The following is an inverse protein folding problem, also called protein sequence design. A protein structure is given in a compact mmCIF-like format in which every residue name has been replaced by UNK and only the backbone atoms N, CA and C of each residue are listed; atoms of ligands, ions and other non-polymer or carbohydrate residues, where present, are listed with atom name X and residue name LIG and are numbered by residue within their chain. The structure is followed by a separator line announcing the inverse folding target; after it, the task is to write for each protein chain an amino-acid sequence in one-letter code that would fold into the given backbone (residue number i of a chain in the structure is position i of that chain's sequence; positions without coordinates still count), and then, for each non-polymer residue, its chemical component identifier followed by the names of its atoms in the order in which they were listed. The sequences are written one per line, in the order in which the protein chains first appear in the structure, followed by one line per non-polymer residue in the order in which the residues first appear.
data_IF_777783401165
#
_entry.id   IF_777783401165
#
_cell.length_a   1.000
_cell.length_b   1.000
_cell.length_c   1.000
_cell.angle_alpha   90.00
_cell.angle_beta   90.00
_cell.angle_gamma   90.00
#
_symmetry.space_group_name_H-M   'P 1'
#
loop_
_entity.id
_entity.type
_entity.pdbx_description
1 polymer ?
#
# COMPACT_ATOMS: atom_id res chain seq x y z
N UNK A 1 17.85 27.21 12.96
CA UNK A 1 17.55 25.85 13.33
C UNK A 1 16.49 25.14 12.38
N UNK A 2 16.76 23.91 12.08
CA UNK A 2 15.35 23.13 11.61
C UNK A 2 14.76 22.76 12.49
N UNK A 3 15.03 22.57 14.19
CA UNK A 3 14.17 22.14 15.13
C UNK A 3 13.93 23.07 16.23
N UNK A 4 13.71 22.52 17.14
CA UNK A 4 13.22 22.91 18.22
C UNK A 4 14.55 23.05 19.00
N UNK A 5 14.71 24.10 19.99
CA UNK A 5 16.12 24.11 21.03
C UNK A 5 15.81 23.29 22.49
N UNK A 6 13.78 23.06 22.36
CA UNK A 6 13.93 21.94 23.96
C UNK A 6 13.20 20.26 23.17
N UNK A 7 12.85 20.48 22.16
CA UNK A 7 12.17 19.01 21.79
C UNK A 7 12.72 18.56 20.60
N UNK A 8 13.93 18.12 20.61
CA UNK A 8 14.51 17.11 19.43
C UNK A 8 13.80 16.54 18.24
N UNK A 9 12.69 15.88 18.42
CA UNK A 9 11.31 15.66 18.10
C UNK A 9 10.76 15.90 16.82
N UNK A 10 10.61 17.02 17.07
CA UNK A 10 9.77 17.97 15.69
C UNK A 10 10.59 18.81 14.76
N UNK A 11 10.29 19.20 13.64
CA UNK A 11 10.90 20.26 12.60
C UNK A 11 10.36 21.60 13.68
N UNK A 12 11.37 22.22 13.65
CA UNK A 12 11.13 23.54 13.85
C UNK A 12 9.91 24.66 13.04
N UNK A 13 8.91 25.19 13.04
CA UNK A 13 8.10 25.75 12.00
C UNK A 13 8.45 25.47 10.41
N UNK A 14 9.93 26.52 11.09
CA UNK A 14 10.63 27.12 9.29
C UNK A 14 11.19 25.44 8.43
N UNK A 15 11.58 24.39 9.26
CA UNK A 15 11.54 23.31 8.84
C UNK A 15 10.26 22.61 8.47
N UNK A 16 9.41 23.05 9.25
CA UNK A 16 7.52 22.34 8.25
C UNK A 16 7.35 22.78 6.87
N UNK A 17 7.53 24.36 7.12
CA UNK A 17 7.56 25.28 6.17
C UNK A 17 8.62 24.86 4.95
N UNK A 18 9.66 24.62 5.01
CA UNK A 18 10.79 24.44 4.15
C UNK A 18 10.46 22.69 3.32
N UNK A 19 10.53 21.56 4.40
CA UNK A 19 9.45 20.49 3.78
C UNK A 19 8.42 20.81 2.89
N UNK A 20 7.34 21.15 3.59
CA UNK A 20 6.62 21.68 2.14
C UNK A 20 6.23 22.73 1.36
N UNK A 21 7.16 23.43 1.20
CA UNK A 21 7.53 23.80 0.44
C UNK A 21 7.93 23.27 -0.96
N UNK A 22 9.66 22.75 -0.33
CA UNK A 22 10.07 21.83 -1.09
C UNK A 22 8.86 20.48 -2.11
N UNK A 23 7.88 19.81 -1.16
CA UNK A 23 7.09 19.11 -1.90
C UNK A 23 6.13 19.53 -2.76
N UNK A 24 5.41 21.10 -2.20
CA UNK A 24 4.38 21.95 -3.16
C UNK A 24 5.20 21.74 -4.59
N UNK A 25 6.62 22.37 -4.32
CA UNK A 25 7.27 22.60 -5.54
C UNK A 25 7.63 21.12 -5.93
N UNK A 26 7.96 20.36 -6.25
CA UNK A 26 8.05 19.26 -6.76
C UNK A 26 6.66 18.85 -7.61
N UNK A 27 5.57 18.89 -6.27
CA UNK A 27 4.08 18.44 -6.69
C UNK A 27 3.20 19.04 -7.99
N UNK A 28 3.84 20.66 -8.22
CA UNK A 28 2.92 21.77 -8.97
C UNK A 28 4.41 21.44 -10.26
N UNK A 29 5.64 20.96 -10.14
CA UNK A 29 6.61 20.70 -10.85
C UNK A 29 5.58 19.34 -11.98
N UNK A 30 5.30 18.43 -11.24
CA UNK A 30 5.57 17.09 -11.60
C UNK A 30 3.85 16.94 -12.16
N UNK A 31 2.93 18.07 -11.48
CA UNK A 31 1.45 18.60 -12.12
C UNK A 31 1.67 19.03 -13.33
N UNK A 32 2.86 19.87 -13.67
CA UNK A 32 2.79 20.84 -15.15
C UNK A 32 3.48 19.67 -16.24
N UNK A 33 4.41 18.30 -15.83
CA UNK A 33 4.79 17.98 -16.22
C UNK A 33 3.58 16.53 -17.03
N UNK A 34 2.54 16.79 -16.34
CA UNK A 34 1.68 16.02 -16.95
C UNK A 34 0.27 16.29 -17.17
N UNK A 35 0.08 17.93 -17.19
CA UNK A 35 -0.32 18.72 -18.37
C UNK A 35 0.17 19.17 -19.94
N UNK A 36 1.24 18.64 -19.92
CA UNK A 36 2.05 18.79 -21.16
C UNK A 36 1.94 17.76 -22.16
N UNK A 37 1.50 16.46 -21.46
CA UNK A 37 1.23 15.51 -22.03
C UNK A 37 -0.08 15.36 -22.84
N UNK A 38 -0.85 16.14 -23.87
CA UNK A 38 -1.95 16.07 -24.50
C UNK A 38 -1.44 14.72 -25.34
N UNK A 39 -1.96 13.41 -24.92
CA UNK A 39 -2.27 11.78 -25.49
C UNK A 39 -3.09 12.10 -26.53
N UNK A 40 -2.80 12.67 -27.73
CA UNK A 40 -3.74 12.15 -28.81
C UNK A 40 -4.67 11.20 -28.61
N UNK A 41 -5.84 11.45 -27.92
CA UNK A 41 -7.24 10.00 -28.12
C UNK A 41 -6.85 9.54 -29.97
N UNK A 42 -6.67 8.41 -29.96
CA UNK A 42 -7.13 7.95 -30.56
C UNK A 42 -8.51 7.49 -30.83
N UNK A 43 -9.63 7.96 -31.30
CA UNK A 43 -11.01 7.75 -30.88
C UNK A 43 -11.42 6.44 -31.82
N UNK A 44 -11.40 5.55 -31.41
CA UNK A 44 -11.65 3.98 -31.70
C UNK A 44 -13.12 3.93 -30.61
N UNK A 45 -14.55 4.15 -31.17
CA UNK A 45 -15.56 3.70 -30.30
C UNK A 45 -16.06 3.07 -30.28
N UNK A 46 -15.21 1.87 -29.50
CA UNK A 46 -16.32 0.40 -29.10
C UNK A 46 -17.31 1.12 -28.14
N UNK A 47 -18.21 0.04 -28.62
CA UNK A 47 -20.21 0.56 -27.80
C UNK A 47 -19.22 -0.34 -26.47
N UNK A 48 -19.34 0.43 -25.30
CA UNK A 48 -19.97 -0.18 -24.08
C UNK A 48 -20.72 -1.09 -23.83
N UNK A 49 -20.88 -1.99 -23.91
CA UNK A 49 -21.85 -3.11 -23.14
C UNK A 49 -21.63 -2.91 -22.24
N UNK A 50 -22.26 -2.54 -20.93
CA UNK A 50 -22.30 -2.13 -19.72
C UNK A 50 -22.71 -3.98 -18.94
N UNK A 51 -21.86 -4.15 -18.52
CA UNK A 51 -21.56 -5.67 -17.96
C UNK A 51 -22.86 -5.51 -17.05
N UNK A 52 -23.14 -6.20 -16.99
CA UNK A 52 -24.48 -6.42 -15.63
C UNK A 52 -23.99 -6.76 -14.52
N UNK A 53 -22.71 -7.12 -14.52
CA UNK A 53 -22.03 -7.59 -13.39
C UNK A 53 -20.76 -6.25 -13.30
N UNK A 54 -20.63 -5.61 -11.50
CA UNK A 54 -19.50 -4.72 -11.03
C UNK A 54 -18.09 -5.74 -10.65
N UNK A 55 -17.05 -5.61 -11.64
CA UNK A 55 -16.15 -6.34 -11.19
C UNK A 55 -14.78 -5.33 -10.68
N UNK A 56 -14.50 -5.61 -9.77
CA UNK A 56 -13.41 -5.25 -8.95
C UNK A 56 -12.24 -5.70 -8.65
N UNK A 57 -10.74 -5.26 -9.47
CA UNK A 57 -9.25 -5.49 -8.81
C UNK A 57 -8.88 -5.19 -7.58
N UNK A 58 -8.53 -6.00 -6.85
CA UNK A 58 -7.68 -5.88 -6.08
C UNK A 58 -6.43 -5.57 -5.94
N UNK A 59 -5.25 -5.05 -5.58
CA UNK A 59 -3.67 -5.32 -5.99
C UNK A 59 -3.15 -5.17 -4.82
N UNK A 60 -1.64 -5.85 -4.36
CA UNK A 60 -0.80 -5.63 -3.79
C UNK A 60 0.38 -5.87 -4.67
N UNK A 61 1.13 -4.88 -4.28
CA UNK A 61 2.80 -4.97 -4.60
C UNK A 61 3.76 -3.76 -4.02
N UNK A 62 5.32 -4.23 -4.41
CA UNK A 62 6.22 -4.01 -4.52
C UNK A 62 6.75 -3.91 -2.84
N UNK A 63 6.22 -4.65 -1.79
CA UNK A 63 6.50 -4.76 -0.28
C UNK A 63 6.87 -5.87 -0.41
N UNK A 64 6.28 -7.26 0.45
CA UNK A 64 6.26 -8.55 0.40
C UNK A 64 4.64 -8.91 -0.30
N UNK A 65 5.47 -10.47 -1.15
CA UNK A 65 3.88 -11.28 -0.70
C UNK A 65 3.16 -10.55 -2.18
N UNK A 66 3.48 -10.22 -3.18
CA UNK A 66 2.78 -9.40 -4.70
C UNK A 66 1.34 -10.61 -4.66
N UNK A 67 0.04 -9.81 -4.76
CA UNK A 67 -0.80 -10.48 -4.74
C UNK A 67 -2.42 -9.61 -5.70
N UNK A 68 -3.07 -10.67 -6.45
CA UNK A 68 -4.42 -9.86 -6.96
C UNK A 68 -5.43 -10.84 -6.43
N UNK A 69 -6.62 -9.98 -6.15
CA UNK A 69 -7.95 -10.44 -5.49
C UNK A 69 -8.71 -9.48 -6.77
N UNK A 70 -9.58 -10.67 -7.19
CA UNK A 70 -10.76 -10.35 -7.88
C UNK A 70 -12.34 -10.47 -7.43
N UNK A 71 -13.13 -9.03 -7.22
CA UNK A 71 -14.24 -9.46 -6.57
C UNK A 71 -15.58 -8.55 -7.96
N UNK A 72 -16.64 -9.28 -7.60
CA UNK A 72 -18.03 -9.73 -8.65
C UNK A 72 -18.55 -9.09 -7.54
N UNK A 73 -19.51 -7.68 -7.60
CA UNK A 73 -20.89 -8.11 -6.87
C UNK A 73 -20.38 -8.03 -5.40
N UNK A 74 -19.65 -7.97 -4.64
CA UNK A 74 -19.14 -8.02 -3.68
C UNK A 74 -18.40 -9.66 -2.87
N UNK A 75 -19.15 -10.26 -4.14
CA UNK A 75 -18.25 -11.58 -3.17
C UNK A 75 -16.83 -12.02 -4.10
N UNK A 76 -15.82 -12.68 -3.67
CA UNK A 76 -14.79 -12.68 -4.09
C UNK A 76 -14.49 -13.99 -4.95
N UNK A 77 -14.01 -13.68 -6.38
CA UNK A 77 -13.87 -14.37 -7.45
C UNK A 77 -12.95 -15.73 -7.29
N UNK A 78 -12.00 -14.95 -7.23
CA UNK A 78 -10.65 -15.50 -7.41
C UNK A 78 -9.60 -14.55 -6.26
N UNK A 79 -8.41 -15.14 -5.51
CA UNK A 79 -7.28 -14.63 -4.96
C UNK A 79 -5.80 -15.37 -5.29
N UNK A 80 -5.14 -14.88 -5.25
CA UNK A 80 -3.67 -15.30 -5.88
C UNK A 80 -2.29 -14.89 -5.52
N UNK A 81 -1.35 -15.34 -4.81
CA UNK A 81 -0.33 -14.60 -4.65
C UNK A 81 1.00 -14.72 -6.03
N UNK A 82 1.66 -13.89 -6.20
CA UNK A 82 2.50 -14.03 -7.48
C UNK A 82 3.12 -15.34 -6.79
N UNK A 83 3.84 -15.36 -5.51
CA UNK A 83 4.95 -16.29 -5.61
C UNK A 83 4.66 -17.94 -5.89
N UNK A 84 2.96 -18.27 -6.03
CA UNK A 84 2.55 -19.39 -6.47
C UNK A 84 2.62 -19.97 -8.13
N UNK A 85 3.10 -19.04 -8.76
CA UNK A 85 3.04 -18.67 -10.19
C UNK A 85 4.74 -18.60 -10.65
N UNK A 86 5.11 -17.98 -10.05
CA UNK A 86 6.80 -17.26 -9.75
C UNK A 86 7.84 -18.21 -9.03
N UNK A 87 7.42 -19.14 -8.12
CA UNK A 87 8.01 -19.98 -7.36
C UNK A 87 8.84 -19.23 -6.63
N UNK A 88 8.95 -17.88 -6.76
CA UNK A 88 10.08 -17.23 -5.41
C UNK A 88 9.71 -16.72 -4.21
N UNK A 89 9.38 -17.10 -3.12
CA UNK A 89 8.95 -17.00 -1.53
C UNK A 89 9.27 -15.62 -1.46
N UNK A 90 7.95 -15.04 -0.98
CA UNK A 90 7.66 -13.52 -0.67
C UNK A 90 7.91 -12.74 -2.09
N UNK A 91 7.42 -12.94 -3.00
CA UNK A 91 7.69 -12.30 -4.13
C UNK A 91 6.97 -11.13 -4.29
N UNK A 92 7.95 -9.96 -4.10
CA UNK A 92 7.32 -8.51 -4.43
C UNK A 92 7.44 -7.73 -5.23
N UNK A 93 7.24 -8.34 -6.98
CA UNK A 93 6.84 -7.89 -8.16
C UNK A 93 5.98 -7.60 -8.24
N UNK A 94 5.45 -6.78 -9.57
CA UNK A 94 4.09 -6.70 -9.83
C UNK A 94 3.56 -7.79 -10.14
N UNK A 95 2.19 -7.96 -9.46
CA UNK A 95 1.71 -9.45 -9.33
C UNK A 95 0.73 -9.27 -11.04
N UNK A 96 1.68 -10.12 -11.98
CA UNK A 96 0.97 -10.02 -13.47
C UNK A 96 0.27 -11.30 -13.48
N UNK A 97 1.20 -12.36 -13.02
CA UNK A 97 0.69 -13.91 -13.17
C UNK A 97 -0.73 -14.22 -12.10
N UNK A 98 -0.79 -13.28 -10.90
CA UNK A 98 -2.43 -13.36 -10.49
C UNK A 98 -3.10 -12.85 -10.89
N UNK A 99 -2.91 -11.82 -11.29
CA UNK A 99 -3.65 -10.79 -12.04
C UNK A 99 -4.45 -11.68 -13.64
N UNK A 100 -3.97 -11.66 -14.24
CA UNK A 100 -4.32 -12.96 -15.05
C UNK A 100 -4.80 -13.97 -15.05
N UNK A 101 -4.39 -14.86 -13.73
CA UNK A 101 -5.17 -15.87 -12.60
C UNK A 101 -6.43 -15.38 -12.80
N UNK A 102 -6.66 -14.48 -11.92
CA UNK A 102 -8.07 -13.53 -11.40
C UNK A 102 -8.48 -13.43 -12.68
N UNK A 103 -8.03 -12.71 -13.46
CA UNK A 103 -9.21 -12.11 -14.89
C UNK A 103 -9.75 -13.30 -16.08
N UNK A 104 -9.00 -14.29 -15.88
CA UNK A 104 -9.69 -15.86 -16.08
C UNK A 104 -10.39 -16.16 -15.77
N UNK A 105 -9.72 -16.81 -14.57
CA UNK A 105 -10.77 -16.94 -13.13
C UNK A 105 -12.32 -16.51 -13.62
N UNK A 106 -12.73 -15.16 -13.54
CA UNK A 106 -13.92 -14.69 -13.38
C UNK A 106 -14.12 -14.26 -15.38
N UNK A 107 -13.49 -15.08 -16.14
CA UNK A 107 -13.80 -15.04 -17.44
C UNK A 107 -14.62 -13.54 -18.26
N UNK A 108 -12.84 -12.63 -17.79
CA UNK A 108 -13.57 -11.16 -17.73
C UNK A 108 -12.01 -10.81 -18.31
N UNK A 109 -12.16 -9.68 -19.38
CA UNK A 109 -10.87 -8.79 -19.69
C UNK A 109 -10.59 -7.64 -18.64
N UNK A 110 -9.61 -6.84 -18.97
CA UNK A 110 -8.98 -5.29 -18.33
C UNK A 110 -9.92 -4.51 -18.53
N UNK A 111 -10.99 -4.50 -19.55
CA UNK A 111 -11.86 -3.26 -20.02
C UNK A 111 -13.19 -3.46 -19.14
N UNK A 112 -13.32 -4.49 -18.79
CA UNK A 112 -14.38 -4.73 -18.33
C UNK A 112 -14.89 -4.57 -16.56
N UNK A 113 -13.40 -4.45 -16.03
CA UNK A 113 -13.06 -3.68 -14.69
C UNK A 113 -14.02 -2.03 -14.47
N UNK A 114 -14.70 -2.52 -13.11
CA UNK A 114 -15.49 -0.96 -13.02
C UNK A 114 -14.18 -0.36 -12.11
N UNK A 115 -13.14 -0.74 -11.24
CA UNK A 115 -11.86 -0.25 -10.90
C UNK A 115 -10.62 -1.19 -10.49
N UNK A 116 -9.99 -0.53 -10.11
CA UNK A 116 -8.30 -1.42 -9.45
C UNK A 116 -8.39 -0.65 -8.29
N UNK A 117 -8.56 -1.39 -7.31
CA UNK A 117 -7.83 -0.96 -5.72
C UNK A 117 -6.59 -1.35 -5.21
N UNK A 118 -5.58 -0.31 -5.16
CA UNK A 118 -4.54 -0.82 -4.49
C UNK A 118 -4.10 -0.71 -3.19
N UNK A 119 -3.97 -1.38 -2.03
CA UNK A 119 -3.70 -1.60 -0.83
C UNK A 119 -3.51 -0.29 -0.18
N UNK A 120 -2.34 0.40 -0.53
CA UNK A 120 -1.62 1.36 -0.03
C UNK A 120 -2.16 2.73 -0.26
N UNK A 121 -1.27 4.42 0.59
CA UNK A 121 -1.39 5.48 0.14
C UNK A 121 0.19 5.71 -0.02
N UNK A 122 0.84 5.86 -1.13
CA UNK A 122 2.05 5.86 -1.48
C UNK A 122 2.86 7.38 -1.32
N UNK A 123 1.95 8.01 -1.60
CA UNK A 123 2.41 9.15 -0.86
C UNK A 123 2.44 9.66 0.31
N UNK A 124 1.52 9.12 1.65
CA UNK A 124 1.73 8.94 2.86
C UNK A 124 2.96 8.49 3.50
N UNK A 125 3.39 6.83 2.85
CA UNK A 125 4.35 6.29 3.27
C UNK A 125 5.38 6.94 2.66
N UNK A 126 5.60 7.54 1.54
CA UNK A 126 7.05 8.24 1.63
C UNK A 126 7.28 9.65 2.36
N UNK A 127 5.90 10.25 2.82
CA UNK A 127 5.98 11.60 4.06
C UNK A 127 6.98 10.72 5.20
N UNK A 128 6.63 9.82 5.63
CA UNK A 128 6.55 9.23 6.55
C UNK A 128 8.18 8.27 6.35
N UNK A 129 8.54 7.99 5.42
CA UNK A 129 9.86 7.79 5.08
C UNK A 129 10.41 8.96 5.86
N UNK A 130 10.58 9.95 4.68
CA UNK A 130 10.55 11.42 4.97
C UNK A 130 11.22 11.74 6.00
N UNK A 131 9.92 11.96 7.08
CA UNK A 131 10.17 12.05 8.30
C UNK A 131 11.34 11.42 8.85
N UNK A 132 11.18 9.93 9.11
CA UNK A 132 11.74 8.83 9.53
C UNK A 132 13.54 9.54 9.33
N UNK A 133 13.56 9.20 7.87
CA UNK A 133 14.96 9.69 7.71
C UNK A 133 15.63 11.49 7.99
N UNK A 134 14.65 12.20 8.07
CA UNK A 134 15.16 13.62 8.71
C UNK A 134 15.55 13.56 10.36
N UNK A 135 14.76 12.39 10.71
CA UNK A 135 14.89 12.44 12.36
C UNK A 135 16.48 11.69 12.89
N UNK A 136 16.57 10.60 12.18
CA UNK A 136 17.62 9.89 12.07
C UNK A 136 18.75 10.17 11.49
N UNK A 137 18.83 11.38 10.62
CA UNK A 137 20.17 11.66 10.41
C UNK A 137 21.12 12.39 11.25
N UNK A 138 22.47 11.64 10.85
CA UNK A 138 23.06 11.22 9.54
C UNK A 138 23.15 9.70 9.48
N UNK A 139 22.73 8.74 10.77
CA UNK A 139 22.78 8.02 10.89
C UNK A 139 21.73 6.70 9.75
N UNK A 140 20.92 7.71 8.93
CA UNK A 140 19.95 7.16 8.17
C UNK A 140 20.55 6.96 7.01
N UNK A 141 21.91 7.65 6.42
CA UNK A 141 22.25 8.12 5.30
C UNK A 141 22.28 7.33 4.34
N UNK A 142 22.83 5.77 4.67
CA UNK A 142 22.95 4.44 3.91
C UNK A 142 21.23 3.88 3.55
N UNK A 143 20.47 4.12 4.58
CA UNK A 143 19.08 3.64 4.45
C UNK A 143 18.65 4.45 3.30
N UNK A 144 18.97 5.98 3.55
CA UNK A 144 18.27 6.81 1.78
C UNK A 144 18.52 6.30 1.12
N UNK A 145 19.94 6.28 0.61
CA UNK A 145 20.75 6.14 -0.24
C UNK A 145 20.33 4.49 -1.35
N UNK A 146 19.86 3.60 -0.71
CA UNK A 146 19.37 2.33 -0.68
C UNK A 146 17.75 2.43 -1.22
N UNK A 147 17.06 3.32 -0.46
CA UNK A 147 15.67 2.80 -0.57
C UNK A 147 15.25 3.87 -1.68
N UNK A 148 15.48 5.14 -1.66
CA UNK A 148 15.05 5.87 -2.09
C UNK A 148 14.78 6.02 -3.73
N UNK A 149 16.23 5.40 -4.06
CA UNK A 149 15.96 5.06 -5.62
C UNK A 149 14.65 4.66 -6.26
N UNK A 150 14.18 3.41 -5.36
CA UNK A 150 13.32 2.56 -5.72
C UNK A 150 11.86 3.48 -5.32
N UNK A 151 12.11 4.46 -4.75
CA UNK A 151 10.64 5.52 -4.24
C UNK A 151 10.72 6.07 -5.52
N UNK A 152 11.30 7.25 -5.68
CA UNK A 152 11.08 8.01 -7.03
C UNK A 152 11.05 7.43 -8.18
N UNK A 153 11.59 6.02 -8.64
CA UNK A 153 11.41 5.65 -9.97
C UNK A 153 10.30 4.32 -9.77
N UNK A 154 9.43 3.88 -9.23
CA UNK A 154 8.29 3.20 -9.12
C UNK A 154 7.28 3.51 -8.09
N UNK A 155 7.49 3.65 -6.64
CA UNK A 155 6.49 3.81 -6.19
C UNK A 155 5.50 4.72 -5.72
N UNK A 156 6.35 6.07 -6.30
CA UNK A 156 5.16 7.02 -6.54
C UNK A 156 4.04 7.22 -7.41
N UNK A 157 4.44 6.54 -8.29
CA UNK A 157 3.51 6.22 -9.58
C UNK A 157 2.64 5.16 -9.71
N UNK A 158 2.25 4.13 -8.78
CA UNK A 158 1.80 3.10 -8.54
C UNK A 158 0.34 3.27 -9.81
N UNK A 159 -0.34 4.28 -10.05
CA UNK A 159 -1.25 4.24 -11.04
C UNK A 159 -1.32 4.66 -12.15
N UNK A 160 0.09 4.74 -12.35
CA UNK A 160 0.82 5.13 -13.77
C UNK A 160 1.25 3.71 -13.82
N UNK A 161 2.06 3.00 -12.97
CA UNK A 161 2.28 1.83 -13.23
C UNK A 161 1.30 0.84 -13.82
N UNK A 162 0.13 0.48 -12.59
CA UNK A 162 -0.89 0.03 -13.00
C UNK A 162 -1.35 0.31 -14.28
N UNK A 163 -2.15 1.45 -14.81
CA UNK A 163 -2.37 2.00 -16.57
C UNK A 163 -1.17 1.37 -17.43
N UNK A 164 -0.19 1.45 -17.45
CA UNK A 164 1.25 0.86 -18.23
C UNK A 164 1.25 -0.85 -18.61
N UNK A 165 1.80 -1.08 -17.26
CA UNK A 165 1.36 -2.53 -17.17
C UNK A 165 0.11 -3.41 -17.60
N UNK A 166 -1.16 -2.91 -17.19
CA UNK A 166 -2.79 -3.47 -17.64
C UNK A 166 -3.16 -2.71 -19.19
N UNK A 167 -2.87 -2.03 -19.22
CA UNK A 167 -3.28 -1.17 -20.36
C UNK A 167 -4.55 -0.42 -20.04
N UNK A 168 -4.63 -0.44 -18.52
CA UNK A 168 -6.03 -0.15 -18.13
C UNK A 168 -6.60 1.85 -18.15
N UNK A 169 -7.25 1.78 -18.63
CA UNK A 169 -7.62 3.29 -18.62
C UNK A 169 -9.10 3.79 -17.31
N UNK A 170 -9.71 2.91 -17.19
CA UNK A 170 -10.55 3.19 -15.96
C UNK A 170 -10.00 3.70 -14.48
N UNK A 171 -10.64 3.48 -13.63
CA UNK A 171 -10.53 4.00 -12.21
C UNK A 171 -9.60 3.06 -11.43
N UNK A 172 -8.40 3.89 -11.16
CA UNK A 172 -7.66 3.49 -9.71
C UNK A 172 -7.84 4.08 -8.51
N UNK A 173 -7.83 3.03 -7.80
CA UNK A 173 -8.12 3.76 -6.06
C UNK A 173 -6.71 3.29 -5.41
N UNK A 174 -6.36 4.72 -4.26
CA UNK A 174 -5.44 4.32 -3.86
C UNK A 174 -6.13 4.14 -2.34
N UNK A 175 -5.86 3.10 -1.22
CA UNK A 175 -6.95 3.06 0.10
C UNK A 175 -5.67 3.27 0.86
N UNK A 176 -5.97 4.10 2.53
CA UNK A 176 -5.08 3.68 3.30
C UNK A 176 -4.89 1.75 3.81
N UNK A 177 -4.05 2.03 3.85
CA UNK A 177 -2.92 -0.11 4.75
C UNK A 177 -4.43 -0.29 5.56
N UNK A 178 -4.24 0.54 6.63
CA UNK A 178 -5.07 -0.34 8.08
C UNK A 178 -6.17 -0.34 7.28
N UNK A 179 -7.28 1.16 7.13
CA UNK A 179 -8.51 0.49 6.29
C UNK A 179 -8.59 -0.70 5.41
N UNK A 180 -7.64 -0.92 4.25
CA UNK A 180 -7.42 -2.19 3.56
C UNK A 180 -7.49 -3.45 4.68
N UNK A 181 -6.33 -3.78 5.82
CA UNK A 181 -6.89 -4.33 6.66
C UNK A 181 -7.98 -4.64 7.51
N UNK A 182 -8.76 -3.56 7.85
CA UNK A 182 -9.91 -3.97 8.53
C UNK A 182 -11.19 -4.41 7.70
N UNK A 183 -11.06 -3.85 6.04
CA UNK A 183 -11.56 -4.86 5.28
C UNK A 183 -11.43 -5.95 4.77
N UNK A 184 -10.24 -6.47 5.01
CA UNK A 184 -9.87 -7.95 4.90
C UNK A 184 -10.54 -8.82 5.83
N UNK A 185 -10.38 -8.41 7.14
CA UNK A 185 -11.08 -8.81 8.05
C UNK A 185 -12.39 -8.96 8.28
N UNK A 186 -12.83 -7.84 8.40
CA UNK A 186 -14.44 -7.88 8.45
C UNK A 186 -15.38 -8.46 6.78
N UNK A 187 -14.60 -7.73 5.91
CA UNK A 187 -15.90 -8.70 4.56
C UNK A 187 -15.51 -10.12 4.01
N UNK A 188 -14.55 -10.66 4.72
CA UNK A 188 -13.95 -11.57 4.65
C UNK A 188 -15.42 -12.39 5.89
N UNK A 189 -15.96 -12.11 6.73
CA UNK A 189 -16.32 -12.59 8.09
C UNK A 189 -17.24 -13.19 7.83
N UNK A 190 -18.40 -13.72 8.95
CA UNK A 190 -19.49 -13.77 8.10
C UNK A 190 -20.42 -13.03 9.23
N UNK A 191 -19.98 -12.16 10.29
CA UNK A 191 -20.41 -11.09 10.93
C UNK A 191 -21.07 -9.91 9.89
N UNK A 192 -22.36 -9.46 10.51
CA UNK A 192 -22.88 -8.61 9.67
C UNK A 192 -22.70 -6.97 11.04
N UNK A 193 -21.89 -7.41 11.84
CA UNK A 193 -21.80 -6.09 12.54
C UNK A 193 -20.38 -6.68 13.50
N UNK A 194 -19.36 -5.95 13.72
CA UNK A 194 -18.20 -6.65 14.41
C UNK A 194 -17.28 -5.48 14.95
N UNK A 195 -16.76 -5.39 16.14
CA UNK A 195 -15.05 -4.66 15.97
C UNK A 195 -14.03 -5.85 16.22
N UNK A 196 -13.20 -4.50 14.94
CA UNK A 196 -12.57 -5.11 13.94
C UNK A 196 -11.17 -4.56 14.54
N UNK A 197 -10.01 -5.43 15.13
CA UNK A 197 -8.38 -5.10 15.86
C UNK A 197 -7.50 -5.25 14.75
N UNK A 198 -7.10 -4.31 14.40
CA UNK A 198 -5.44 -4.76 13.08
C UNK A 198 -4.06 -4.32 14.15
N UNK A 199 -3.21 -5.24 14.13
CA UNK A 199 -1.55 -5.12 14.00
C UNK A 199 -0.91 -5.13 13.30
N UNK A 200 0.39 -4.51 12.86
CA UNK A 200 0.73 -4.16 11.74
C UNK A 200 2.36 -3.84 11.95
N UNK A 201 3.29 -3.91 11.47
CA UNK A 201 4.46 -3.39 11.86
C UNK A 201 4.60 -1.69 11.19
N UNK A 202 4.30 -1.19 10.24
CA UNK A 202 3.79 -0.11 9.58
C UNK A 202 3.20 0.16 8.60
N UNK A 203 1.41 0.73 8.97
CA UNK A 203 1.02 1.19 7.32
C UNK A 203 2.01 2.74 6.90
N UNK A 204 1.23 3.60 6.63
CA UNK A 204 1.31 4.89 6.08
C UNK A 204 2.23 5.69 6.99
N UNK A 205 1.41 5.58 8.31
CA UNK A 205 1.92 6.16 9.71
C UNK A 205 1.14 4.93 11.01
N UNK A 206 -0.40 4.61 10.59
CA UNK A 206 -1.10 3.81 11.19
C UNK A 206 -0.24 2.22 11.49
N UNK A 207 -0.27 1.60 13.16
CA UNK A 207 0.68 0.80 13.29
C UNK A 207 0.00 -0.18 13.89
N UNK A 208 -1.67 0.12 14.54
CA UNK A 208 -2.46 -0.78 14.79
C UNK A 208 -3.46 0.26 14.98
N UNK A 209 -4.93 -0.27 14.49
CA UNK A 209 -5.88 -0.08 14.81
C UNK A 209 -7.44 -0.16 15.06
N UNK A 210 -8.33 0.47 15.25
CA UNK A 210 -9.33 -0.47 15.94
C UNK A 210 -10.36 0.53 15.71
N UNK A 211 -11.88 -0.59 14.71
CA UNK A 211 -12.32 -0.10 13.82
C UNK A 211 -13.89 -0.76 14.36
N UNK A 212 -14.86 -0.58 13.64
CA UNK A 212 -16.39 -0.72 13.63
C UNK A 212 -16.51 -1.50 12.41
N UNK A 213 -17.14 -2.36 12.14
CA UNK A 213 -17.42 -2.93 10.61
C UNK A 213 -19.02 -3.07 10.94
N UNK A 214 -19.87 -2.99 9.87
CA UNK A 214 -21.46 -2.61 9.95
C UNK A 214 -22.14 -3.02 8.76
N UNK A 215 -22.31 -4.34 8.20
CA UNK A 215 -23.63 -4.15 7.10
C UNK A 215 -22.10 -3.95 5.78
N UNK A 216 -21.90 -2.82 5.11
CA UNK A 216 -21.41 -2.93 4.21
C UNK A 216 -19.73 -1.51 4.31
N UNK A 217 -20.45 -0.81 5.68
CA UNK A 217 -19.16 0.42 5.73
C UNK A 217 -18.67 -0.68 7.15
N UNK A 218 -17.30 0.14 6.81
CA UNK A 218 -16.31 0.07 8.35
C UNK A 218 -15.91 1.68 8.67
N UNK A 219 -15.68 2.02 10.09
CA UNK A 219 -15.08 3.06 10.31
C UNK A 219 -13.85 2.73 11.00
N UNK A 220 -12.92 3.71 11.21
CA UNK A 220 -11.75 3.34 11.97
C UNK A 220 -11.97 4.16 13.26
N UNK A 221 -11.70 3.91 14.73
CA UNK A 221 -12.24 4.86 15.88
C UNK A 221 -10.72 5.80 16.23
N UNK A 222 -9.99 4.38 16.46
CA UNK A 222 -8.87 5.28 16.78
C UNK A 222 -7.55 4.22 16.11
N UNK A 223 -6.32 5.03 16.12
CA UNK A 223 -4.98 4.05 15.29
C UNK A 223 -3.88 4.39 16.36
N UNK A 224 -3.15 3.87 16.64
CA UNK A 224 -1.85 3.76 16.95
C UNK A 224 -0.69 4.20 15.75
N UNK A 225 -0.02 5.20 15.87
CA UNK A 225 0.82 5.54 14.98
C UNK A 225 2.88 4.91 15.22
N UNK A 226 3.03 4.99 14.03
CA UNK A 226 4.51 5.50 13.93
C UNK A 226 5.16 6.44 14.71
N UNK A 227 6.32 6.54 15.75
CA UNK A 227 6.99 5.29 16.06
C UNK A 227 6.46 4.12 17.17
N UNK A 228 5.36 4.34 17.38
CA UNK A 228 4.86 3.07 18.70
C UNK A 228 4.36 2.23 17.28
N UNK A 229 4.60 1.00 17.95
CA UNK A 229 4.52 -0.23 17.45
C UNK A 229 4.39 -1.76 17.69
N UNK A 230 3.34 -2.36 18.18
CA UNK A 230 3.85 -3.61 18.53
C UNK A 230 4.74 -4.46 17.27
N UNK A 231 3.97 -4.43 16.37
CA UNK A 231 4.59 -5.20 15.44
C UNK A 231 6.05 -5.16 14.57
N UNK A 232 6.66 -3.73 15.11
CA UNK A 232 7.83 -3.73 15.23
C UNK A 232 8.81 -4.21 16.41
N UNK A 233 8.37 -3.64 17.58
CA UNK A 233 8.78 -4.62 18.45
C UNK A 233 9.26 -6.05 18.51
N UNK A 234 8.09 -6.35 17.84
CA UNK A 234 8.09 -7.86 17.46
C UNK A 234 9.06 -8.21 16.72
N UNK A 235 9.31 -7.05 15.72
CA UNK A 235 10.53 -7.67 14.84
C UNK A 235 11.43 -7.31 15.48
N UNK A 236 11.74 -6.34 16.14
CA UNK A 236 13.07 -6.28 16.47
C UNK A 236 13.50 -7.20 17.56
N UNK A 237 12.46 -8.00 18.56
CA UNK A 237 12.84 -9.02 19.00
C UNK A 237 13.40 -9.87 18.38
N UNK A 238 12.77 -10.20 17.06
CA UNK A 238 12.80 -11.70 16.22
C UNK A 238 13.99 -11.62 15.45
N UNK A 239 14.75 -9.91 15.72
CA UNK A 239 16.28 -10.11 14.94
C UNK A 239 17.30 -9.74 16.20
N UNK A 240 16.61 -9.95 17.37
CA UNK A 240 17.58 -9.86 18.35
C UNK A 240 17.82 -11.40 18.70
N UNK A 241 17.23 -11.92 18.47
CA UNK A 241 17.23 -13.80 18.42
C UNK A 241 17.75 -14.35 17.55
N UNK A 242 18.59 -12.86 16.70
CA UNK A 242 19.30 -14.01 15.37
C UNK A 242 18.24 -14.45 14.26
N UNK A 243 17.38 -14.33 14.25
CA UNK A 243 16.16 -14.71 13.03
C UNK A 243 15.99 -13.43 12.27
N UNK A 244 15.44 -13.41 11.05
CA UNK A 244 15.48 -12.85 9.75
C UNK A 244 14.16 -12.16 9.94
N UNK A 245 13.93 -11.02 10.29
CA UNK A 245 12.68 -9.99 9.71
C UNK A 245 12.08 -10.69 9.02
N UNK A 246 10.69 -10.27 8.95
CA UNK A 246 9.44 -10.61 7.77
C UNK A 246 9.75 -11.47 6.55
N UNK A 247 10.16 -13.00 8.55
CA UNK A 247 10.18 -14.47 7.64
C UNK A 247 10.55 -15.49 8.54
N UNK A 248 11.42 -14.93 10.11
CA UNK A 248 11.20 -15.58 11.09
C UNK A 248 11.00 -15.39 12.25
N UNK A 249 9.54 -14.48 12.39
CA UNK A 249 9.17 -14.24 13.20
C UNK A 249 8.16 -15.44 14.19
N UNK A 250 7.58 -16.29 13.43
CA UNK A 250 7.18 -17.94 13.59
C UNK A 250 8.32 -18.61 14.51
N UNK A 251 9.88 -18.71 13.91
CA UNK A 251 10.53 -19.25 14.46
C UNK A 251 10.78 -18.91 16.09
N UNK A 252 10.80 -17.23 16.02
CA UNK A 252 10.72 -16.67 17.56
C UNK A 252 9.55 -17.31 18.47
N UNK A 253 8.58 -17.28 17.64
CA UNK A 253 7.41 -17.39 18.79
C UNK A 253 7.24 -19.00 18.66
N UNK A 254 8.15 -20.02 18.05
CA UNK A 254 8.21 -21.65 18.09
C UNK A 254 9.63 -21.05 19.59
N UNK A 255 10.23 -20.74 19.54
CA UNK A 255 11.66 -20.74 20.65
C UNK A 255 10.90 -20.20 22.24
N UNK A 256 9.55 -19.05 21.81
CA UNK A 256 9.39 -18.84 22.99
C UNK A 256 8.72 -19.68 24.30
N UNK A 257 8.71 -20.62 23.95
CA UNK A 257 8.08 -21.53 25.35
C UNK A 257 9.70 -22.56 25.89
N UNK A 258 11.10 -22.20 25.27
CA UNK A 258 12.15 -22.45 25.81
C UNK A 258 12.91 -21.19 26.32
#
# INVERSE_FOLDING_TARGET
SLFFKQDKSHFSQDGHKLVSNFLENKIKKLKIIIKDKKIKKSKTKRKKTKSKHTYILGISAFYHDSAATLIKDGEIIAAAQEERFSRQKNDRRFPVSAINYCLEKGNIQQEDLAGIAYYDNTYLTLERMLWSFAKTAPNSEKAWCHTMPSWVKYKLFIPKLIREKLKYNGKIFQNFHHRSHLASAFFASPYKKAAILTVDGVGEWATASIGIGNGNKIKMLKEMNFPDSIGLLYSAFTQFTGFKVNSGEYKMMGLAPY
#
